data_IF_658767689414
#
_entry.id   IF_658767689414
#
_cell.length_a   1.000
_cell.length_b   1.000
_cell.length_c   1.000
_cell.angle_alpha   90.00
_cell.angle_beta   90.00
_cell.angle_gamma   90.00
#
_symmetry.space_group_name_H-M   'P 1'
#
loop_
_entity.id
_entity.type
_entity.pdbx_description
1 polymer ?
#
# COMPACT_ATOMS: atom_id res chain seq x y z
N UNK A 1 -7.16 -18.68 -6.58
CA UNK A 1 -6.27 -20.40 -6.39
C UNK A 1 -4.61 -20.29 -6.61
N UNK A 2 -3.92 -19.67 -5.06
CA UNK A 2 -3.05 -19.33 -5.01
C UNK A 2 -2.72 -20.71 -4.72
N UNK A 3 -2.75 -22.16 -5.13
CA UNK A 3 -2.19 -23.09 -4.63
C UNK A 3 -0.59 -23.06 -4.45
N UNK A 4 -0.62 -23.61 -3.37
CA UNK A 4 0.89 -23.92 -3.05
C UNK A 4 1.44 -25.03 -4.46
N UNK A 5 2.21 -24.56 -4.73
CA UNK A 5 2.76 -25.18 -5.73
C UNK A 5 4.62 -25.50 -5.33
N UNK A 6 4.27 -26.52 -5.06
CA UNK A 6 5.98 -27.21 -4.37
C UNK A 6 6.81 -26.82 -5.84
N UNK A 7 6.91 -26.26 -6.69
CA UNK A 7 8.00 -26.23 -6.94
C UNK A 7 8.91 -25.07 -6.49
N UNK A 8 9.94 -25.92 -6.54
CA UNK A 8 11.34 -25.08 -6.08
C UNK A 8 11.56 -23.95 -6.27
N UNK A 9 11.32 -23.97 -7.76
CA UNK A 9 12.17 -22.55 -8.35
C UNK A 9 11.09 -21.18 -8.01
N UNK A 10 9.69 -21.57 -7.43
CA UNK A 10 8.75 -20.61 -7.08
C UNK A 10 9.23 -19.72 -5.61
N UNK A 11 10.06 -20.68 -4.56
CA UNK A 11 10.56 -20.20 -3.15
C UNK A 11 11.87 -19.81 -3.90
N UNK A 12 12.57 -19.97 -4.77
CA UNK A 12 13.92 -19.62 -4.97
C UNK A 12 13.40 -18.26 -5.69
N UNK A 13 12.54 -17.94 -6.48
CA UNK A 13 12.43 -16.55 -7.32
C UNK A 13 11.90 -15.76 -5.75
N UNK A 14 11.28 -16.38 -5.07
CA UNK A 14 10.65 -15.32 -3.95
C UNK A 14 11.71 -15.04 -3.22
N UNK A 15 12.58 -15.55 -2.88
CA UNK A 15 14.31 -14.92 -2.08
C UNK A 15 14.83 -14.60 -2.64
N UNK A 16 14.98 -14.49 -4.42
CA UNK A 16 16.09 -13.48 -4.75
C UNK A 16 14.79 -12.32 -5.11
N UNK A 17 13.42 -11.88 -4.82
CA UNK A 17 13.33 -10.60 -4.62
C UNK A 17 13.76 -9.85 -3.34
N UNK A 18 13.80 -10.79 -2.37
CA UNK A 18 14.38 -10.80 -1.17
C UNK A 18 15.88 -10.08 -0.76
N UNK A 19 16.65 -11.04 -1.50
CA UNK A 19 17.98 -10.54 -1.42
C UNK A 19 18.14 -9.23 -2.56
N UNK A 20 17.20 -8.94 -3.39
CA UNK A 20 17.31 -7.61 -4.19
C UNK A 20 16.05 -6.36 -4.05
N UNK A 21 15.88 -6.60 -2.72
CA UNK A 21 14.63 -5.02 -2.14
C UNK A 21 15.24 -3.86 -2.67
N UNK A 22 16.15 -3.54 -2.84
CA UNK A 22 16.70 -2.21 -3.55
C UNK A 22 17.09 -2.31 -4.78
N UNK A 23 16.65 -2.96 -5.54
CA UNK A 23 16.49 -2.58 -6.91
C UNK A 23 14.79 -2.67 -7.28
N UNK A 24 14.00 -3.06 -6.16
CA UNK A 24 12.22 -2.99 -6.82
C UNK A 24 11.75 -1.73 -6.20
N UNK A 25 12.04 -0.73 -7.05
CA UNK A 25 11.37 0.47 -7.10
C UNK A 25 9.82 1.06 -6.41
N UNK A 26 8.94 0.29 -6.46
CA UNK A 26 7.46 0.00 -6.25
C UNK A 26 6.99 -0.94 -6.14
N UNK A 27 5.89 -0.80 -4.95
CA UNK A 27 5.26 -2.04 -4.46
C UNK A 27 3.60 -2.06 -5.27
N UNK A 28 2.76 -2.61 -5.73
CA UNK A 28 1.20 -2.75 -5.79
C UNK A 28 0.66 -4.26 -5.26
N UNK A 29 -0.28 -3.97 -4.99
CA UNK A 29 -1.30 -5.73 -4.62
C UNK A 29 -2.63 -5.19 -4.58
N UNK A 30 -3.22 -6.43 -4.08
CA UNK A 30 -4.56 -6.10 -3.46
C UNK A 30 -5.16 -4.86 -2.48
N UNK A 31 -5.63 -3.81 -2.91
CA UNK A 31 -6.04 -2.48 -1.39
C UNK A 31 -6.08 -3.33 -0.25
N UNK A 32 -6.60 -4.23 -0.20
CA UNK A 32 -7.47 -4.65 1.48
C UNK A 32 -5.82 -5.36 2.26
N UNK A 33 -4.86 -5.91 1.28
CA UNK A 33 -3.87 -6.77 2.16
C UNK A 33 -2.57 -6.16 1.58
N UNK A 34 -2.04 -5.16 1.05
CA UNK A 34 -0.86 -4.68 0.37
C UNK A 34 -0.23 -3.94 1.63
N UNK A 35 -0.83 -3.12 1.97
CA UNK A 35 -0.27 -2.55 3.78
C UNK A 35 -0.24 -3.80 4.41
N UNK A 36 -1.47 -4.38 5.25
CA UNK A 36 -0.88 -5.53 6.00
C UNK A 36 0.04 -6.34 5.92
N UNK A 37 0.28 -7.08 4.81
CA UNK A 37 1.00 -8.10 4.14
C UNK A 37 2.47 -7.32 4.90
N UNK A 38 2.38 -6.20 4.64
CA UNK A 38 3.75 -5.07 4.38
C UNK A 38 4.30 -5.25 5.67
N UNK A 39 3.19 -4.64 6.43
CA UNK A 39 3.53 -4.08 7.80
C UNK A 39 4.02 -5.71 8.45
N UNK A 40 3.59 -6.73 8.33
CA UNK A 40 3.80 -7.97 8.59
C UNK A 40 5.26 -8.54 8.51
N UNK A 41 5.61 -8.47 7.28
CA UNK A 41 7.04 -8.00 7.04
C UNK A 41 7.89 -7.30 7.64
N UNK A 42 7.16 -6.15 7.83
CA UNK A 42 8.61 -5.23 8.77
C UNK A 42 8.74 -5.80 9.99
N UNK A 43 7.55 -5.73 10.70
CA UNK A 43 7.35 -6.81 11.97
C UNK A 43 8.56 -7.99 12.01
N UNK A 44 8.48 -8.68 10.77
CA UNK A 44 8.94 -9.90 10.76
C UNK A 44 11.06 -8.86 10.49
N UNK A 45 11.09 -8.69 10.78
CA UNK A 45 12.69 -7.49 10.49
C UNK A 45 13.02 -7.18 8.81
N UNK A 46 12.20 -7.77 7.64
CA UNK A 46 12.78 -8.16 6.76
C UNK A 46 12.78 -6.93 5.84
N UNK A 47 11.73 -5.90 6.01
CA UNK A 47 11.93 -4.63 5.43
C UNK A 47 11.80 -3.62 6.25
N UNK A 48 12.23 -2.25 6.18
CA UNK A 48 11.83 -0.57 7.19
C UNK A 48 10.84 -0.32 6.66
N UNK A 49 10.51 0.35 7.85
CA UNK A 49 9.57 1.50 7.50
C UNK A 49 9.41 2.79 6.24
N UNK A 50 10.97 3.17 6.11
CA UNK A 50 11.54 3.82 5.21
C UNK A 50 11.28 3.03 4.08
N UNK A 51 11.61 1.94 3.58
CA UNK A 51 11.38 1.28 2.66
C UNK A 51 10.21 0.98 2.28
N UNK A 52 9.06 0.59 3.06
CA UNK A 52 7.99 0.77 2.54
C UNK A 52 6.98 2.37 2.06
N UNK A 53 7.30 3.38 2.94
CA UNK A 53 7.11 4.77 2.51
C UNK A 53 7.74 5.19 1.24
N UNK A 54 9.01 4.76 0.69
CA UNK A 54 9.70 4.99 -0.77
C UNK A 54 8.91 3.92 -1.42
N UNK A 55 8.58 2.50 -1.14
CA UNK A 55 8.31 2.07 -2.68
C UNK A 55 6.35 2.27 -2.51
N UNK A 56 5.40 2.90 -1.81
CA UNK A 56 3.96 2.81 -1.46
C UNK A 56 4.07 4.38 -2.15
N UNK A 57 5.15 5.07 -1.65
CA UNK A 57 4.27 6.68 -1.98
C UNK A 57 5.44 7.76 -2.51
N UNK A 58 6.95 7.54 -2.31
CA UNK A 58 7.68 8.77 -3.01
C UNK A 58 8.35 8.27 -4.20
N UNK A 59 8.46 6.83 -4.04
CA UNK A 59 8.59 6.74 -5.67
C UNK A 59 7.93 6.45 -6.71
N UNK A 60 6.52 6.22 -6.58
CA UNK A 60 5.39 5.95 -7.40
C UNK A 60 5.04 7.68 -7.45
N UNK A 61 5.27 8.29 -6.59
CA UNK A 61 5.06 10.17 -6.84
C UNK A 61 6.20 10.58 -7.78
N UNK A 62 7.18 9.93 -7.52
CA UNK A 62 8.54 10.56 -8.45
C UNK A 62 8.43 9.91 -10.18
N UNK A 63 8.08 8.58 -10.10
CA UNK A 63 7.90 8.18 -11.04
C UNK A 63 7.14 8.33 -12.16
N UNK A 64 5.69 9.01 -11.51
CA UNK A 64 4.42 9.19 -12.37
C UNK A 64 4.77 10.42 -12.39
N UNK A 65 5.35 11.52 -11.84
CA UNK A 65 5.62 13.01 -11.71
C UNK A 65 4.03 13.59 -11.15
N UNK A 66 3.23 12.77 -10.17
CA UNK A 66 2.36 12.96 -9.43
C UNK A 66 2.93 14.22 -8.13
N UNK A 67 1.56 15.32 -8.14
CA UNK A 67 1.52 16.33 -7.36
C UNK A 67 1.81 15.62 -5.98
N UNK A 68 1.80 16.76 -4.94
CA UNK A 68 1.64 16.83 -3.41
C UNK A 68 0.27 16.40 -3.14
N UNK A 69 -0.06 15.94 -1.98
CA UNK A 69 -1.41 15.93 -1.44
C UNK A 69 -1.32 16.48 -0.05
N UNK A 70 -1.35 17.49 -0.36
CA UNK A 70 -1.26 18.29 1.52
C UNK A 70 -2.58 18.20 1.95
N UNK A 71 -2.32 17.93 3.64
CA UNK A 71 -3.44 17.43 4.51
C UNK A 71 -4.00 16.06 4.00
N UNK A 72 -3.31 15.11 3.57
CA UNK A 72 -3.74 13.75 2.92
C UNK A 72 -2.80 12.75 4.14
N UNK A 73 -3.29 11.90 4.28
CA UNK A 73 -2.15 11.07 5.73
C UNK A 73 -3.13 9.58 5.82
N UNK A 74 -2.94 8.47 6.48
CA UNK A 74 -3.57 7.17 6.21
C UNK A 74 -3.16 7.06 8.16
N UNK A 75 -3.60 6.55 9.15
CA UNK A 75 -3.46 6.26 9.84
C UNK A 75 -3.71 4.35 10.38
N UNK A 76 -2.47 3.85 10.88
CA UNK A 76 -2.50 2.42 10.61
C UNK A 76 -2.27 2.08 12.15
N UNK A 77 -3.50 1.26 12.47
CA UNK A 77 -3.25 0.18 13.67
C UNK A 77 -2.04 -0.99 13.70
N UNK A 78 -0.90 -0.27 13.76
CA UNK A 78 0.28 -1.16 13.56
C UNK A 78 0.75 -2.45 14.74
N UNK A 79 -0.54 -2.35 15.45
CA UNK A 79 -0.82 -3.63 16.80
C UNK A 79 -1.80 -4.85 16.03
N UNK A 80 -2.47 -4.21 15.66
CA UNK A 80 -3.69 -5.15 14.82
C UNK A 80 -3.20 -6.26 13.99
N UNK A 81 -3.15 -7.80 14.74
CA UNK A 81 -3.04 -8.73 14.27
C UNK A 81 -3.81 -9.58 13.39
N UNK A 82 -3.92 -10.26 12.42
CA UNK A 82 -5.43 -10.89 11.66
C UNK A 82 -4.73 -11.65 10.76
N UNK A 83 -5.87 -12.44 10.09
CA UNK A 83 -5.14 -13.68 9.22
C UNK A 83 -6.50 -13.57 8.19
N UNK A 84 -5.63 -13.17 6.91
CA UNK A 84 -6.07 -13.42 5.57
C UNK A 84 -7.44 -14.28 5.24
N UNK A 85 -8.62 -13.71 4.93
CA UNK A 85 -10.22 -14.70 5.31
C UNK A 85 -10.30 -15.82 4.16
N UNK A 86 -10.66 -16.97 4.24
CA UNK A 86 -11.26 -18.05 2.97
C UNK A 86 -11.80 -16.69 1.65
N UNK A 87 -11.47 -17.33 0.57
CA UNK A 87 -11.88 -16.93 -0.87
C UNK A 87 -10.90 -15.55 -0.92
N UNK A 88 -10.44 -15.36 -0.06
CA UNK A 88 -9.66 -14.06 -0.41
C UNK A 88 -8.43 -14.19 -1.55
N UNK A 89 -8.21 -15.40 -1.76
CA UNK A 89 -7.07 -16.36 -2.88
C UNK A 89 -5.49 -16.30 -1.57
N UNK A 90 -5.38 -15.19 -0.50
CA UNK A 90 -4.13 -15.49 0.56
C UNK A 90 -4.58 -16.34 2.09
N UNK A 91 -5.75 -17.07 1.75
CA UNK A 91 -6.40 -17.58 2.74
C UNK A 91 -5.34 -18.13 3.68
N UNK A 92 -4.67 -18.04 5.18
CA UNK A 92 -4.03 -18.45 6.16
C UNK A 92 -3.21 -17.39 5.59
N UNK A 93 -2.91 -16.71 5.35
CA UNK A 93 -1.34 -15.88 5.70
C UNK A 93 -1.76 -14.77 6.67
N UNK A 94 -0.59 -14.74 7.60
CA UNK A 94 -0.49 -13.44 8.60
C UNK A 94 -0.52 -11.99 8.05
N UNK A 95 -1.96 -11.71 8.82
CA UNK A 95 -1.24 -10.04 8.50
C UNK A 95 -0.91 -9.27 9.45
N UNK A 96 -0.75 -7.71 9.42
CA UNK A 96 -0.43 -6.91 10.80
C UNK A 96 -0.81 -5.73 9.94
N UNK A 97 -1.59 -4.81 10.97
CA UNK A 97 -1.83 -3.66 10.88
C UNK A 97 -3.47 -3.74 10.13
N UNK A 98 -3.99 -2.21 10.67
CA UNK A 98 -5.29 -2.12 9.94
C UNK A 98 -5.01 -0.58 9.43
N UNK A 99 -5.36 -0.36 8.27
CA UNK A 99 -6.16 1.12 8.29
C UNK A 99 -7.46 1.61 9.31
N UNK A 100 -6.99 2.34 9.79
CA UNK A 100 -7.83 3.19 10.77
C UNK A 100 -8.79 4.32 10.60
N UNK A 101 -7.59 4.89 9.93
CA UNK A 101 -8.31 6.48 9.37
C UNK A 101 -8.01 7.07 7.94
N UNK A 102 -7.94 7.04 7.04
CA UNK A 102 -7.77 8.44 6.03
C UNK A 102 -8.31 9.56 5.92
N UNK A 103 -7.41 10.01 6.02
CA UNK A 103 -7.58 11.72 5.53
C UNK A 103 -7.06 12.06 4.26
N UNK A 104 -7.84 12.77 3.33
CA UNK A 104 -7.69 13.13 1.90
C UNK A 104 -7.97 14.63 2.04
N UNK A 105 -6.97 15.38 1.88
CA UNK A 105 -7.35 16.67 1.63
C UNK A 105 -7.58 17.67 2.81
N UNK A 106 -7.98 16.93 3.88
CA UNK A 106 -8.11 17.76 5.19
C UNK A 106 -9.23 17.03 5.63
N UNK A 107 -10.25 16.18 4.84
CA UNK A 107 -11.38 15.41 4.95
C UNK A 107 -11.31 14.11 5.20
N UNK A 108 -11.93 13.49 6.12
CA UNK A 108 -12.09 11.90 6.66
C UNK A 108 -12.83 11.38 5.70
N UNK A 109 -11.75 10.54 4.59
CA UNK A 109 -12.51 10.01 3.99
C UNK A 109 -12.87 8.29 4.12
N UNK A 110 -12.24 7.88 5.00
CA UNK A 110 -11.86 6.33 5.62
C UNK A 110 -12.06 6.52 7.29
N UNK A 111 -12.87 5.70 7.98
CA UNK A 111 -13.04 5.46 9.43
C UNK A 111 -13.57 4.14 9.54
N UNK A 112 -12.84 3.74 10.56
CA UNK A 112 -12.93 2.07 10.88
C UNK A 112 -13.71 1.33 10.41
N UNK A 113 -13.74 0.85 8.53
CA UNK A 113 -14.27 0.35 7.87
C UNK A 113 -14.96 0.51 7.34
N UNK A 114 -15.77 2.35 6.92
CA UNK A 114 -16.77 2.42 6.53
C UNK A 114 -16.19 3.74 5.49
N UNK A 115 -16.36 3.75 4.58
CA UNK A 115 -16.00 4.91 3.32
C UNK A 115 -16.97 6.37 3.37
N UNK A 116 -16.33 7.18 4.00
CA UNK A 116 -17.25 8.40 4.49
C UNK A 116 -16.86 8.94 3.46
N UNK A 117 -16.22 9.51 2.22
CA UNK A 117 -15.91 10.22 0.94
C UNK A 117 -16.79 9.93 0.32
N UNK A 118 -17.53 11.07 -0.19
CA UNK A 118 -18.80 11.36 -1.31
C UNK A 118 -18.41 10.34 -3.09
N UNK A 119 -19.44 10.00 -3.13
CA UNK A 119 -18.89 9.79 -4.78
C UNK A 119 -18.31 11.06 -5.78
N UNK A 120 -17.90 10.44 -6.42
CA UNK A 120 -17.28 11.60 -7.39
C UNK A 120 -16.13 12.76 -6.45
N UNK A 121 -16.16 12.56 -5.33
CA UNK A 121 -15.18 13.53 -4.80
C UNK A 121 -13.61 13.52 -5.16
N UNK A 122 -13.30 12.42 -6.07
CA UNK A 122 -12.10 12.53 -6.22
C UNK A 122 -11.36 13.50 -7.53
N UNK A 123 -10.16 13.34 -7.74
CA UNK A 123 -9.77 14.72 -8.56
C UNK A 123 -9.13 14.05 -9.62
N UNK A 124 -8.75 14.77 -10.95
CA UNK A 124 -7.77 14.30 -11.77
C UNK A 124 -6.24 14.81 -11.61
N UNK A 125 -5.41 14.07 -10.85
CA UNK A 125 -4.44 14.88 -10.91
C UNK A 125 -3.52 15.20 -11.94
N UNK A 126 -3.54 15.19 -12.97
CA UNK A 126 -2.82 15.27 -14.30
C UNK A 126 -3.77 16.66 -14.57
N UNK A 127 -4.78 16.87 -14.52
CA UNK A 127 -5.38 18.84 -14.20
C UNK A 127 -4.94 19.51 -13.49
N UNK A 128 -4.54 19.05 -12.20
CA UNK A 128 -4.00 20.18 -11.23
C UNK A 128 -2.90 20.11 -11.34
N UNK A 129 -1.94 19.87 -12.38
CA UNK A 129 -1.01 19.89 -12.68
C UNK A 129 -0.27 20.72 -13.60
N UNK A 130 -1.07 21.30 -14.15
CA UNK A 130 -1.00 22.40 -15.39
C UNK A 130 -0.99 23.53 -14.45
N UNK A 131 0.47 24.49 -14.61
CA UNK A 131 0.35 25.84 -14.12
C UNK A 131 -0.47 26.74 -14.41
N UNK A 132 -1.32 27.63 -13.93
CA UNK A 132 -2.27 28.27 -14.82
C UNK A 132 -1.69 29.63 -15.89
N UNK A 133 -2.19 29.12 -17.37
CA UNK A 133 -1.45 30.36 -18.50
C UNK A 133 -2.09 31.50 -18.02
N UNK A 134 -1.23 32.62 -17.28
CA UNK A 134 -1.12 33.67 -16.76
C UNK A 134 -1.62 34.17 -18.45
N UNK A 135 -2.81 34.90 -18.60
CA UNK A 135 -4.02 35.33 -19.59
C UNK A 135 -2.93 37.04 -19.47
#
# INVERSE_FOLDING_TARGET
HLSQSSDPTHSENREALFENLDVIDVVTGPHEYVIPLLFAMQHEGRISLEWLEQRLFKNPQRILGLPEQEGTYIEIDIGKEWTCPKGSGLEGVPCRGRVSRVVLRGEIAYLDNSVLAADGSGRDLRVSSQPEEVG
#
